data_IF_026471181881
#
_entry.id   IF_026471181881
#
_cell.length_a   1.000
_cell.length_b   1.000
_cell.length_c   1.000
_cell.angle_alpha   90.00
_cell.angle_beta   90.00
_cell.angle_gamma   90.00
#
_symmetry.space_group_name_H-M   'P 1'
#
loop_
_entity.id
_entity.type
_entity.pdbx_description
1 polymer ?
#
# COMPACT_ATOMS: atom_id res chain seq x y z
N UNK A 1 2.53 -18.19 -16.63
CA UNK A 1 1.82 -16.90 -16.81
C UNK A 1 0.56 -16.93 -16.60
N UNK A 2 -0.58 -16.21 -16.56
CA UNK A 2 -2.05 -16.36 -16.38
C UNK A 2 -2.10 -15.86 -17.43
N UNK A 3 -3.02 -16.38 -18.27
CA UNK A 3 -3.99 -16.19 -19.65
C UNK A 3 -4.95 -15.31 -19.63
N UNK A 4 -5.19 -14.57 -18.30
CA UNK A 4 -6.63 -14.26 -17.63
C UNK A 4 -6.48 -12.41 -18.45
N UNK A 5 -7.36 -12.10 -19.14
CA UNK A 5 -7.26 -10.94 -19.78
C UNK A 5 -7.71 -9.64 -18.22
N UNK A 6 -7.27 -8.54 -18.29
CA UNK A 6 -7.59 -7.79 -17.57
C UNK A 6 -8.75 -7.57 -17.27
N UNK A 7 -9.93 -7.94 -18.26
CA UNK A 7 -11.24 -7.30 -17.98
C UNK A 7 -11.28 -8.61 -17.18
N UNK A 8 -11.29 -10.19 -17.32
CA UNK A 8 -11.89 -10.87 -16.61
C UNK A 8 -11.45 -10.62 -14.76
N UNK A 9 -10.13 -10.56 -15.03
CA UNK A 9 -9.67 -10.14 -13.47
C UNK A 9 -10.41 -8.68 -12.81
N UNK A 10 -11.06 -7.59 -13.70
CA UNK A 10 -11.58 -6.62 -13.32
C UNK A 10 -13.42 -7.25 -13.03
N UNK A 11 -14.13 -8.44 -13.18
CA UNK A 11 -15.27 -8.92 -13.34
C UNK A 11 -15.35 -9.61 -12.23
N UNK A 12 -13.92 -9.89 -11.43
CA UNK A 12 -13.89 -11.18 -10.75
C UNK A 12 -14.77 -10.19 -9.06
N UNK A 13 -14.91 -10.86 -8.52
CA UNK A 13 -15.62 -10.21 -6.60
C UNK A 13 -14.19 -9.48 -6.01
N UNK A 14 -14.70 -8.88 -5.76
CA UNK A 14 -13.55 -7.71 -4.80
C UNK A 14 -12.88 -9.06 -3.78
N UNK A 15 -11.86 -8.62 -3.63
CA UNK A 15 -10.92 -9.24 -2.56
C UNK A 15 -9.27 -9.23 -2.83
N UNK A 16 -8.42 -9.22 -1.95
CA UNK A 16 -7.05 -9.97 -1.80
C UNK A 16 -6.42 -10.04 -2.81
N UNK A 17 -7.25 -11.35 -3.09
CA UNK A 17 -6.52 -12.47 -4.52
C UNK A 17 -6.81 -11.70 -5.51
N UNK A 18 -7.96 -11.21 -5.63
CA UNK A 18 -8.11 -10.73 -6.70
C UNK A 18 -7.41 -9.39 -6.94
N UNK A 19 -7.08 -8.57 -5.97
CA UNK A 19 -6.11 -7.61 -5.92
C UNK A 19 -5.25 -7.79 -6.41
N UNK A 20 -4.37 -8.85 -5.90
CA UNK A 20 -3.02 -9.07 -5.77
C UNK A 20 -2.69 -9.67 -7.78
N UNK A 21 -3.71 -10.38 -8.06
CA UNK A 21 -3.51 -10.62 -9.85
C UNK A 21 -4.21 -9.60 -10.93
N UNK A 22 -4.65 -8.60 -10.33
CA UNK A 22 -4.31 -7.29 -10.92
C UNK A 22 -3.50 -6.50 -11.28
N UNK A 23 -3.21 -6.30 -9.66
CA UNK A 23 -1.32 -5.88 -9.96
C UNK A 23 -0.43 -6.22 -10.46
N UNK A 24 -0.61 -8.15 -10.52
CA UNK A 24 0.28 -8.36 -11.08
C UNK A 24 0.25 -8.92 -12.70
N UNK A 25 -0.72 -8.28 -13.26
CA UNK A 25 -1.30 -8.07 -14.41
C UNK A 25 -0.77 -7.05 -14.66
N UNK A 26 -0.94 -5.60 -13.96
CA UNK A 26 -0.17 -4.26 -14.69
C UNK A 26 0.93 -4.35 -14.64
N UNK A 27 1.43 -4.84 -13.81
CA UNK A 27 3.17 -4.61 -13.60
C UNK A 27 3.76 -5.41 -14.59
N UNK A 28 3.18 -6.74 -15.30
CA UNK A 28 3.17 -7.20 -16.51
C UNK A 28 3.09 -6.43 -17.76
N UNK A 29 2.15 -5.72 -17.75
CA UNK A 29 1.79 -5.10 -18.85
C UNK A 29 2.52 -3.71 -18.61
N UNK A 30 2.95 -3.33 -17.94
CA UNK A 30 3.67 -2.05 -17.98
C UNK A 30 5.26 -2.41 -18.26
N UNK A 31 5.72 -3.16 -17.97
CA UNK A 31 7.35 -4.00 -18.46
C UNK A 31 6.72 -4.09 -19.95
N UNK A 32 5.92 -4.55 -20.40
CA UNK A 32 5.83 -4.90 -21.90
C UNK A 32 5.80 -4.26 -22.78
N UNK A 33 4.84 -2.78 -22.05
CA UNK A 33 4.16 -1.73 -23.14
C UNK A 33 3.63 -0.23 -22.32
N UNK A 34 4.69 0.14 -21.60
CA UNK A 34 4.56 1.29 -20.76
C UNK A 34 3.49 2.65 -20.98
N UNK A 35 3.76 2.75 -22.32
CA UNK A 35 2.47 3.90 -22.46
C UNK A 35 1.29 3.22 -22.69
N UNK A 36 1.14 2.62 -23.64
CA UNK A 36 -0.23 1.97 -23.62
C UNK A 36 -0.85 1.18 -21.87
N UNK A 37 -0.02 1.12 -21.16
CA UNK A 37 -0.49 0.77 -19.86
C UNK A 37 -0.88 1.94 -19.18
N UNK A 38 -0.27 2.98 -19.19
CA UNK A 38 -0.53 4.15 -18.02
C UNK A 38 -1.83 4.77 -18.91
N UNK A 39 -2.07 4.92 -20.42
CA UNK A 39 -3.13 5.45 -21.14
C UNK A 39 -4.24 5.08 -20.97
N UNK A 40 -4.26 3.48 -21.25
CA UNK A 40 -5.22 2.55 -21.37
C UNK A 40 -6.35 1.56 -19.86
N UNK A 41 -4.79 1.09 -19.59
CA UNK A 41 -5.03 -0.14 -18.70
C UNK A 41 -5.51 0.65 -17.57
N UNK A 42 -4.68 1.60 -17.04
CA UNK A 42 -4.54 2.04 -15.62
C UNK A 42 -5.89 3.23 -15.02
N UNK A 43 -6.10 4.11 -15.76
CA UNK A 43 -7.55 5.30 -16.26
C UNK A 43 -8.71 3.59 -16.00
N UNK A 44 -8.21 2.72 -16.83
CA UNK A 44 -9.56 1.90 -16.86
C UNK A 44 -9.56 0.38 -15.55
N UNK A 45 -8.39 0.29 -15.07
CA UNK A 45 -8.42 -0.31 -13.49
C UNK A 45 -8.90 0.52 -12.60
N UNK A 46 -8.68 1.60 -12.26
CA UNK A 46 -8.85 2.54 -11.03
C UNK A 46 -10.40 2.93 -11.63
N UNK A 47 -11.11 2.88 -12.69
CA UNK A 47 -12.55 3.23 -12.77
C UNK A 47 -13.45 2.03 -11.89
N UNK A 48 -12.74 0.74 -12.55
CA UNK A 48 -13.95 -0.33 -11.55
C UNK A 48 -13.53 -0.28 -10.25
N UNK A 49 -12.04 -0.47 -9.73
CA UNK A 49 -11.22 -0.28 -8.47
C UNK A 49 -12.39 0.95 -7.53
N UNK A 50 -12.73 2.31 -8.24
CA UNK A 50 -13.40 3.01 -7.54
C UNK A 50 -14.58 2.44 -6.65
N UNK A 51 -15.07 0.94 -7.29
CA UNK A 51 -16.19 0.64 -6.84
C UNK A 51 -16.08 -0.52 -5.53
N UNK A 52 -14.88 -0.44 -5.27
CA UNK A 52 -14.20 -1.64 -4.67
C UNK A 52 -13.90 -1.10 -3.24
N UNK A 53 -14.49 -1.59 -1.88
CA UNK A 53 -13.82 -1.45 -0.59
C UNK A 53 -12.52 -1.00 -0.65
N UNK A 54 -11.85 0.05 0.01
CA UNK A 54 -10.38 0.12 0.59
C UNK A 54 -9.46 -1.27 0.58
N UNK A 55 -10.23 -1.82 2.09
CA UNK A 55 -10.14 -2.83 2.48
C UNK A 55 -9.24 -4.27 1.59
N UNK A 56 -10.19 -4.23 0.39
CA UNK A 56 -9.97 -5.28 -1.08
C UNK A 56 -8.90 -4.58 -1.65
N UNK A 57 -8.03 -3.34 -1.76
CA UNK A 57 -7.23 -2.85 -3.00
C UNK A 57 -6.10 -3.20 -1.96
N UNK A 58 -5.78 -4.30 -1.33
CA UNK A 58 -4.52 -4.43 -0.48
C UNK A 58 -3.24 -4.92 -1.24
N UNK A 59 -2.33 -4.51 -1.09
CA UNK A 59 -1.09 -5.16 -1.72
C UNK A 59 0.35 -4.21 -1.61
N UNK A 60 1.30 -4.97 -2.65
CA UNK A 60 2.57 -4.30 -2.77
C UNK A 60 3.18 -4.25 -3.90
N UNK A 61 4.16 -3.23 -4.13
CA UNK A 61 4.66 -3.21 -5.27
C UNK A 61 6.16 -2.97 -5.45
N UNK A 62 6.61 -3.77 -6.20
CA UNK A 62 8.19 -3.38 -5.88
C UNK A 62 9.18 -2.00 -5.95
N UNK A 63 9.49 -1.60 -5.19
CA UNK A 63 9.90 0.37 -4.95
C UNK A 63 8.79 0.55 -4.52
N UNK A 64 7.69 0.12 -4.00
CA UNK A 64 6.94 1.12 -3.41
C UNK A 64 7.67 2.11 -2.06
N UNK A 65 8.59 1.96 -1.64
CA UNK A 65 9.58 2.46 -0.38
C UNK A 65 10.16 3.20 -1.58
N UNK A 66 10.22 3.34 -2.88
CA UNK A 66 11.28 4.06 -3.80
C UNK A 66 10.94 5.68 -3.03
N UNK A 67 11.82 6.75 -3.62
CA UNK A 67 11.20 8.49 -2.94
C UNK A 67 11.06 8.10 -4.84
N UNK A 68 11.22 7.71 -5.60
CA UNK A 68 10.49 7.92 -7.29
C UNK A 68 8.86 7.58 -7.01
N UNK A 69 8.17 8.53 -7.70
CA UNK A 69 6.53 7.78 -7.74
C UNK A 69 6.58 6.31 -8.69
N UNK A 70 5.90 5.16 -8.25
CA UNK A 70 5.32 4.25 -8.54
C UNK A 70 3.90 4.05 -9.46
N UNK A 71 3.97 4.57 -10.88
CA UNK A 71 3.05 4.90 -11.88
C UNK A 71 1.45 4.03 -11.13
N UNK A 72 1.96 2.83 -11.01
CA UNK A 72 0.90 1.76 -10.29
C UNK A 72 0.33 2.04 -8.98
N UNK A 73 1.38 2.84 -8.45
CA UNK A 73 0.73 3.32 -6.67
C UNK A 73 -0.64 3.63 -6.73
N UNK A 74 -1.63 4.15 -7.65
CA UNK A 74 -2.81 4.79 -7.28
C UNK A 74 -3.50 3.76 -6.75
N UNK A 75 -3.38 2.15 -7.36
CA UNK A 75 -4.27 0.59 -7.28
C UNK A 75 -4.02 0.44 -5.69
N UNK A 76 -3.55 0.55 -5.50
CA UNK A 76 -3.69 0.15 -3.89
C UNK A 76 -4.03 1.70 -3.27
N UNK A 77 -4.94 1.05 -1.37
CA UNK A 77 -5.09 1.54 -0.67
C UNK A 77 -5.04 1.32 0.45
N UNK A 78 -4.47 0.04 1.09
CA UNK A 78 -4.26 -0.66 2.22
C UNK A 78 -3.11 -1.67 1.92
N UNK A 79 -1.87 -1.41 2.94
CA UNK A 79 -0.67 -1.98 2.81
C UNK A 79 -0.63 -2.57 4.66
N UNK A 80 -0.04 -3.92 4.38
CA UNK A 80 -0.36 -4.94 5.90
C UNK A 80 1.45 -4.80 6.01
N UNK A 81 1.84 -4.59 6.92
CA UNK A 81 3.40 -5.15 7.34
C UNK A 81 3.54 -6.04 8.68
N UNK A 82 4.19 -7.26 8.47
CA UNK A 82 4.28 -8.13 9.14
C UNK A 82 5.18 -7.89 10.33
N UNK A 83 6.07 -7.10 9.94
CA UNK A 83 7.39 -6.73 10.65
C UNK A 83 7.63 -5.38 10.84
N UNK A 84 7.58 -4.84 11.93
CA UNK A 84 8.04 -3.04 12.13
C UNK A 84 9.53 -3.16 12.26
N UNK A 85 10.46 -3.41 11.58
CA UNK A 85 11.35 -2.89 11.65
C UNK A 85 12.17 -1.60 11.26
N UNK A 86 12.19 -1.01 12.08
CA UNK A 86 12.30 0.42 11.66
C UNK A 86 13.42 0.97 10.02
N UNK A 87 14.25 0.23 10.13
CA UNK A 87 14.83 0.01 8.63
C UNK A 87 14.37 -0.35 7.58
N UNK A 88 13.08 -0.93 7.74
CA UNK A 88 12.44 -1.98 6.84
C UNK A 88 10.98 -0.31 6.42
N UNK A 89 10.56 0.21 7.61
CA UNK A 89 9.36 0.95 7.18
C UNK A 89 9.65 2.50 7.39
N UNK A 90 10.42 2.85 7.42
CA UNK A 90 11.07 4.67 7.57
C UNK A 90 11.07 5.03 5.98
N UNK A 91 11.85 4.38 5.48
CA UNK A 91 12.12 4.58 3.81
C UNK A 91 10.16 4.57 3.32
N UNK A 92 9.50 3.60 3.56
CA UNK A 92 8.01 3.76 2.93
C UNK A 92 7.27 4.82 3.39
N UNK A 93 7.77 5.36 5.04
CA UNK A 93 6.93 6.80 5.01
C UNK A 93 7.43 7.58 4.68
N UNK A 94 8.57 7.78 4.08
CA UNK A 94 8.98 8.69 3.44
C UNK A 94 8.66 8.82 1.67
N UNK A 95 8.26 7.81 1.43
CA UNK A 95 7.68 7.38 -0.10
C UNK A 95 6.53 8.01 -0.45
N UNK A 96 6.75 9.36 -1.83
CA UNK A 96 5.20 9.74 -2.58
C UNK A 96 4.38 8.68 -2.56
N UNK A 97 4.79 7.34 -2.82
CA UNK A 97 3.83 6.53 -3.38
C UNK A 97 3.19 6.26 -2.62
N UNK A 98 3.07 6.69 -0.88
CA UNK A 98 1.53 6.03 0.30
C UNK A 98 0.41 6.98 0.11
N UNK A 99 0.84 7.83 -0.71
CA UNK A 99 -0.06 9.30 -1.29
C UNK A 99 -1.71 8.65 -0.92
N UNK A 100 -2.06 7.44 -1.77
CA UNK A 100 -2.77 6.88 -1.83
C UNK A 100 -3.27 6.03 -1.08
N UNK A 101 -2.69 5.67 -0.51
CA UNK A 101 -3.12 4.83 0.96
C UNK A 101 -4.41 5.75 1.99
N UNK A 102 -5.47 4.57 2.01
CA UNK A 102 -6.41 5.45 3.37
C UNK A 102 -6.39 4.65 4.54
N UNK A 103 -5.57 3.17 4.39
CA UNK A 103 -5.83 1.92 5.69
C UNK A 103 -4.32 1.33 5.40
N UNK A 104 -3.86 0.99 6.66
CA UNK A 104 -2.58 0.79 7.23
C UNK A 104 -2.61 0.13 8.40
N UNK A 105 -1.93 -0.91 8.18
CA UNK A 105 -1.73 -2.15 9.22
C UNK A 105 -0.28 -2.67 9.61
N UNK A 106 -0.15 -2.65 10.78
CA UNK A 106 1.62 -2.70 11.30
C UNK A 106 1.47 -3.99 12.30
N UNK A 107 2.27 -4.86 12.42
CA UNK A 107 2.68 -5.87 13.49
C UNK A 107 4.04 -5.64 14.07
N UNK A 108 3.78 -4.65 15.49
CA UNK A 108 4.89 -4.42 16.38
C UNK A 108 5.11 -5.21 17.34
N UNK A 109 5.34 -6.08 17.15
CA UNK A 109 5.45 -7.16 18.44
C UNK A 109 6.91 -7.62 18.01
N UNK A 110 7.35 -7.65 19.37
CA UNK A 110 8.32 -8.17 19.27
C UNK A 110 9.49 -6.84 19.31
N UNK A 111 9.52 -5.63 19.02
CA UNK A 111 10.39 -4.78 18.70
C UNK A 111 10.53 -3.97 19.97
N UNK A 112 11.80 -3.39 20.52
CA UNK A 112 12.17 -2.86 21.47
C UNK A 112 11.69 -1.55 21.42
N UNK A 113 10.87 -0.81 22.79
CA UNK A 113 10.46 0.56 22.85
C UNK A 113 11.34 1.86 21.96
N UNK A 114 12.58 1.80 21.76
CA UNK A 114 13.46 2.49 20.61
C UNK A 114 12.69 2.58 19.37
N UNK A 115 12.89 0.78 18.91
CA UNK A 115 12.42 0.96 17.49
C UNK A 115 10.66 1.44 17.26
N UNK A 116 9.82 0.66 18.32
CA UNK A 116 8.52 1.21 18.41
C UNK A 116 8.45 2.59 18.20
N UNK A 117 9.56 3.56 18.81
CA UNK A 117 9.23 4.99 18.96
C UNK A 117 9.85 5.71 17.97
N UNK A 118 10.55 5.12 17.44
CA UNK A 118 11.20 5.06 15.73
C UNK A 118 10.08 5.54 14.75
N UNK A 119 9.27 4.26 14.55
CA UNK A 119 8.00 3.94 14.01
C UNK A 119 7.00 4.77 13.75
N UNK A 120 6.54 5.43 14.89
CA UNK A 120 5.84 5.76 15.41
C UNK A 120 6.20 7.75 14.76
N UNK A 121 7.28 8.09 15.43
CA UNK A 121 7.69 9.15 14.46
C UNK A 121 7.92 9.30 13.40
N UNK A 122 8.40 8.43 12.56
CA UNK A 122 8.14 8.33 11.04
C UNK A 122 6.53 8.23 10.62
N UNK A 123 5.94 7.35 11.25
CA UNK A 123 4.58 7.48 11.15
C UNK A 123 3.90 8.88 10.95
N UNK A 124 4.13 9.75 11.75
CA UNK A 124 3.37 10.85 12.29
C UNK A 124 4.16 12.00 11.75
N UNK A 125 5.58 11.80 11.55
CA UNK A 125 6.29 12.74 10.66
C UNK A 125 5.72 12.33 8.97
N UNK A 126 5.43 11.86 8.23
CA UNK A 126 5.23 11.63 7.32
C UNK A 126 4.19 12.84 6.50
N UNK A 127 4.48 13.17 5.61
CA UNK A 127 4.11 14.00 4.76
C UNK A 127 3.15 13.80 3.74
N UNK A 128 2.87 12.32 3.67
CA UNK A 128 2.56 11.62 2.33
C UNK A 128 1.21 10.41 2.83
N UNK A 129 1.11 10.85 4.40
CA UNK A 129 -0.28 9.62 5.14
C UNK A 129 -1.42 10.92 5.13
N UNK A 130 -1.89 11.86 4.23
CA UNK A 130 -2.75 12.81 4.90
C UNK A 130 -4.20 12.16 4.24
N UNK A 131 -4.26 11.17 4.05
CA UNK A 131 -5.25 10.36 3.20
C UNK A 131 -5.62 9.45 4.15
N UNK A 132 -4.74 9.15 5.30
CA UNK A 132 -4.95 7.72 6.15
C UNK A 132 -6.17 8.22 7.01
N UNK A 133 -7.15 6.62 6.55
CA UNK A 133 -8.48 7.04 7.27
C UNK A 133 -8.71 5.67 8.45
N UNK A 134 -7.33 4.69 8.45
CA UNK A 134 -7.86 3.47 9.09
C UNK A 134 -6.03 3.54 9.44
N UNK A 135 -5.93 3.20 10.93
CA UNK A 135 -4.26 2.55 11.04
C UNK A 135 -4.49 1.89 12.29
N UNK A 136 -4.38 0.58 12.02
CA UNK A 136 -3.91 -0.86 12.82
C UNK A 136 -2.49 -1.02 13.43
N UNK A 137 -2.32 -0.96 14.51
CA UNK A 137 -0.83 -1.67 15.16
C UNK A 137 -1.30 -2.17 16.20
N UNK A 138 -1.35 -3.98 15.85
CA UNK A 138 -0.77 -4.20 16.48
C UNK A 138 0.13 -5.08 17.40
N UNK A 139 -0.13 -5.20 18.21
CA UNK A 139 1.46 -5.89 19.42
C UNK A 139 1.85 -4.85 19.30
N UNK A 140 1.63 -3.54 19.64
CA UNK A 140 2.53 -2.14 19.53
C UNK A 140 2.54 -1.49 21.35
N UNK A 141 1.82 -2.94 22.05
CA UNK A 141 1.76 -2.26 23.37
C UNK A 141 1.74 -0.37 23.45
N UNK A 142 1.72 0.13 23.05
CA UNK A 142 1.28 1.44 22.83
C UNK A 142 0.53 1.88 24.40
N UNK A 143 1.43 3.08 25.12
CA UNK A 143 1.69 4.39 26.15
C UNK A 143 0.37 5.36 25.86
N UNK A 144 0.04 5.63 26.80
CA UNK A 144 -0.86 6.93 26.87
C UNK A 144 0.32 8.08 26.33
N UNK A 145 1.39 7.67 26.07
CA UNK A 145 2.53 9.27 25.48
C UNK A 145 2.43 8.74 24.43
N UNK A 146 2.54 7.51 23.98
CA UNK A 146 2.47 7.24 22.14
C UNK A 146 1.48 7.65 21.57
N UNK A 147 0.18 7.35 22.21
CA UNK A 147 -1.33 7.57 21.80
C UNK A 147 -1.53 9.39 21.81
N UNK A 148 -0.40 9.98 22.51
CA UNK A 148 -0.63 11.42 22.26
C UNK A 148 0.41 12.14 21.46
N UNK A 149 0.85 11.04 20.31
CA UNK A 149 1.67 11.27 19.30
C UNK A 149 0.95 11.57 17.77
N UNK A 150 0.33 10.28 18.02
CA UNK A 150 -0.79 10.16 17.00
C UNK A 150 -2.04 11.22 16.78
#
# INVERSE_FOLDING_TARGET
>A
MSTASLEELLSAAPGGAAMERIVAWMVAALAEAPAATLAVHLPRALAVLAGWEDRHREGWLEGFDAPTPHPLAPLLRRVSFDDGDPDYVLPFFASPNITHLTELDFFLSGEGDESKRRVLDGLCGSPHLGRLTSLSLVGAGLTDDDLARL
#
